data_IF_029712590429
#
_entry.id   IF_029712590429
#
_cell.length_a   1.000
_cell.length_b   1.000
_cell.length_c   1.000
_cell.angle_alpha   90.00
_cell.angle_beta   90.00
_cell.angle_gamma   90.00
#
_symmetry.space_group_name_H-M   'P 1'
#
loop_
_entity.id
_entity.type
_entity.pdbx_description
1 polymer ?
#
# COMPACT_ATOMS: atom_id res chain seq x y z
N UNK A 1 -35.11 -25.83 -56.45
CA UNK A 1 -35.33 -24.27 -55.48
C UNK A 1 -36.60 -24.42 -54.60
N UNK A 2 -36.18 -23.91 -53.48
CA UNK A 2 -35.26 -23.64 -52.91
C UNK A 2 -35.03 -24.41 -51.20
N UNK A 3 -33.50 -24.02 -51.01
CA UNK A 3 -33.64 -24.62 -49.50
C UNK A 3 -32.42 -24.12 -49.18
N UNK A 4 -32.63 -22.99 -47.97
CA UNK A 4 -31.60 -22.33 -47.14
C UNK A 4 -31.05 -22.90 -46.38
N UNK A 5 -29.91 -21.93 -45.79
CA UNK A 5 -28.57 -22.70 -45.62
C UNK A 5 -28.80 -22.45 -44.10
N UNK A 6 -28.77 -23.35 -43.08
CA UNK A 6 -28.87 -22.70 -42.10
C UNK A 6 -27.61 -23.91 -41.15
N UNK A 7 -26.59 -23.54 -40.93
CA UNK A 7 -25.43 -24.05 -40.17
C UNK A 7 -25.33 -24.65 -39.15
N UNK A 8 -25.92 -25.92 -38.97
CA UNK A 8 -26.02 -27.27 -38.01
C UNK A 8 -24.28 -27.57 -37.19
N UNK A 9 -23.89 -27.58 -36.04
CA UNK A 9 -22.99 -27.77 -35.44
C UNK A 9 -23.03 -28.82 -35.64
N UNK A 10 -21.29 -29.37 -36.12
CA UNK A 10 -20.74 -30.78 -36.07
C UNK A 10 -19.62 -30.80 -35.00
N UNK A 11 -20.30 -31.77 -34.19
CA UNK A 11 -19.37 -32.08 -32.71
C UNK A 11 -18.70 -33.37 -33.21
N UNK A 12 -17.35 -33.63 -32.78
CA UNK A 12 -16.45 -34.64 -32.75
C UNK A 12 -15.96 -34.47 -31.22
N UNK A 13 -15.81 -35.39 -30.14
CA UNK A 13 -15.52 -36.31 -29.82
C UNK A 13 -13.63 -36.47 -29.79
N UNK A 14 -13.03 -37.10 -29.40
CA UNK A 14 -13.44 -37.78 -27.61
C UNK A 14 -11.95 -37.81 -27.03
N UNK A 15 -11.49 -37.87 -26.03
CA UNK A 15 -11.17 -39.01 -25.05
C UNK A 15 -11.10 -38.70 -23.68
N UNK A 16 -11.25 -39.78 -22.43
CA UNK A 16 -11.55 -39.87 -21.54
C UNK A 16 -10.08 -39.72 -20.90
N UNK A 17 -9.84 -39.29 -20.23
CA UNK A 17 -8.69 -39.62 -18.79
C UNK A 17 -9.74 -39.21 -17.38
N UNK A 18 -10.01 -40.40 -17.03
CA UNK A 18 -10.45 -39.92 -15.18
C UNK A 18 -9.31 -40.33 -14.53
N UNK A 19 -9.22 -38.81 -14.21
CA UNK A 19 -8.00 -38.59 -13.30
C UNK A 19 -8.60 -37.43 -12.16
N UNK A 20 -8.16 -38.08 -10.92
CA UNK A 20 -9.29 -37.59 -9.87
C UNK A 20 -9.97 -36.07 -9.72
N UNK A 21 -10.89 -35.49 -9.73
CA UNK A 21 -11.30 -34.22 -9.92
C UNK A 21 -10.90 -33.61 -8.83
N UNK A 22 -9.41 -33.25 -8.86
CA UNK A 22 -9.44 -32.12 -7.55
C UNK A 22 -9.94 -30.85 -8.06
N UNK A 23 -11.04 -30.85 -7.28
CA UNK A 23 -11.86 -29.04 -7.40
C UNK A 23 -10.39 -27.54 -7.18
N UNK A 24 -10.53 -27.35 -8.07
CA UNK A 24 -9.72 -26.38 -7.73
C UNK A 24 -9.25 -25.88 -6.37
N UNK A 25 -8.29 -25.84 -6.03
CA UNK A 25 -8.20 -25.56 -3.83
C UNK A 25 -8.33 -24.59 -4.03
N UNK A 26 -9.47 -24.36 -2.47
CA UNK A 26 -9.39 -22.55 -2.72
C UNK A 26 -8.08 -22.57 -1.96
N UNK A 27 -7.88 -20.62 -2.75
CA UNK A 27 -6.69 -20.34 -2.49
C UNK A 27 -6.37 -20.40 -1.28
N UNK A 28 -5.31 -20.28 0.02
CA UNK A 28 -5.32 -19.63 1.14
C UNK A 28 -5.19 -18.20 1.15
N UNK A 29 -5.52 -17.78 2.17
CA UNK A 29 -5.47 -16.49 3.03
C UNK A 29 -4.71 -15.74 2.59
N UNK A 30 -3.30 -16.41 2.51
CA UNK A 30 -2.22 -15.89 2.22
C UNK A 30 -1.65 -15.74 0.91
N UNK A 31 -1.71 -16.83 0.07
CA UNK A 31 -1.93 -16.71 -1.57
C UNK A 31 -2.78 -15.15 -2.27
N UNK A 32 -4.31 -15.41 -1.51
CA UNK A 32 -5.37 -14.66 -2.12
C UNK A 32 -4.46 -13.23 -1.14
N UNK A 33 -4.16 -12.95 -0.36
CA UNK A 33 -3.56 -11.47 0.37
C UNK A 33 -2.18 -11.22 -0.42
N UNK A 34 -1.62 -11.79 -1.43
CA UNK A 34 -0.44 -11.53 -2.59
C UNK A 34 -1.31 -10.75 -3.81
N UNK A 35 -2.39 -10.90 -3.77
CA UNK A 35 -3.48 -10.74 -4.86
C UNK A 35 -4.05 -8.77 -4.52
N UNK A 36 -3.58 -8.95 -3.22
CA UNK A 36 -4.30 -7.98 -2.66
C UNK A 36 -3.46 -6.53 -2.42
N UNK A 37 -3.13 -5.54 -3.46
CA UNK A 37 -2.55 -4.09 -3.45
C UNK A 37 -2.76 -3.75 -2.19
N UNK A 38 -1.16 -3.41 -1.12
CA UNK A 38 -0.84 -3.22 -0.56
C UNK A 38 -1.12 -1.40 0.18
N UNK A 39 -1.70 -1.17 1.10
CA UNK A 39 -2.30 0.14 1.23
C UNK A 39 -1.51 1.32 2.41
N UNK A 40 -1.48 2.60 2.12
CA UNK A 40 -0.80 2.86 3.70
C UNK A 40 -1.20 4.40 3.78
N UNK A 41 -1.09 5.26 4.66
CA UNK A 41 -2.15 6.58 4.71
C UNK A 41 -1.13 7.33 5.41
N UNK A 42 -1.55 8.69 4.44
CA UNK A 42 -0.47 9.76 4.94
C UNK A 42 -1.31 10.54 6.06
N UNK A 43 -1.31 11.01 6.47
CA UNK A 43 -2.07 12.28 7.77
C UNK A 43 -1.47 13.36 7.32
N UNK A 44 -2.91 14.25 6.53
CA UNK A 44 -2.58 15.65 6.09
C UNK A 44 -3.06 16.62 7.74
N UNK A 45 -2.33 17.88 7.42
CA UNK A 45 -2.61 18.50 8.94
C UNK A 45 -4.20 18.87 8.28
N UNK A 46 -4.65 19.63 9.09
CA UNK A 46 -6.13 20.46 9.05
C UNK A 46 -6.33 21.49 8.40
N UNK A 47 -7.30 21.57 7.26
CA UNK A 47 -6.94 22.26 6.06
C UNK A 47 -6.46 22.36 5.16
N UNK A 48 -5.64 21.08 5.08
CA UNK A 48 -5.09 20.88 4.03
C UNK A 48 -5.81 20.59 2.34
N UNK A 49 -5.52 21.65 1.31
CA UNK A 49 -6.37 21.72 -0.09
C UNK A 49 -5.02 21.43 -0.84
N UNK A 50 -4.18 21.13 -1.12
CA UNK A 50 -2.59 21.57 -1.58
C UNK A 50 -3.42 20.85 -3.11
N UNK A 51 -3.84 19.30 -2.87
CA UNK A 51 -4.06 18.86 -3.85
C UNK A 51 -5.77 18.17 -4.46
N UNK A 52 -6.56 19.12 -4.29
CA UNK A 52 -7.77 19.31 -4.43
C UNK A 52 -8.08 19.38 -5.66
N UNK A 53 -7.10 19.69 -6.65
CA UNK A 53 -7.61 20.39 -8.26
C UNK A 53 -6.72 19.42 -9.03
N UNK A 54 -5.79 18.57 -8.30
CA UNK A 54 -5.07 17.83 -8.70
C UNK A 54 -5.39 16.24 -9.38
N UNK A 55 -5.47 16.31 -10.49
CA UNK A 55 -5.59 14.53 -11.03
C UNK A 55 -4.97 13.39 -9.93
N UNK A 56 -5.52 12.51 -9.86
CA UNK A 56 -4.66 11.55 -9.36
C UNK A 56 -3.36 10.65 -9.87
N UNK A 57 -3.43 10.92 -11.09
CA UNK A 57 -2.46 10.54 -11.80
C UNK A 57 -1.47 11.48 -11.75
N UNK A 58 -1.82 12.97 -11.84
CA UNK A 58 -0.61 13.64 -11.63
C UNK A 58 -0.07 13.62 -10.39
N UNK A 59 -0.44 13.47 -9.49
CA UNK A 59 -0.18 13.77 -7.96
C UNK A 59 0.77 12.26 -7.99
N UNK A 60 0.16 10.91 -8.22
CA UNK A 60 1.05 9.86 -8.54
C UNK A 60 2.62 9.56 -9.47
N UNK A 61 2.32 10.35 -10.23
CA UNK A 61 3.46 10.81 -10.97
C UNK A 61 4.37 11.83 -10.57
N UNK A 62 4.35 12.81 -9.53
CA UNK A 62 4.89 13.83 -8.68
C UNK A 62 5.60 13.11 -8.07
N UNK A 63 4.56 11.64 -6.74
CA UNK A 63 5.42 11.38 -5.55
C UNK A 63 6.79 10.36 -6.28
N UNK A 64 5.86 9.44 -7.44
CA UNK A 64 6.93 8.58 -8.02
C UNK A 64 8.55 9.31 -8.58
N UNK A 65 8.11 11.09 -9.10
CA UNK A 65 9.41 11.23 -9.40
C UNK A 65 10.42 11.77 -8.31
N UNK A 66 9.64 12.01 -7.36
CA UNK A 66 10.47 12.65 -5.69
C UNK A 66 11.00 10.76 -5.52
N UNK A 67 10.47 10.05 -5.27
CA UNK A 67 11.37 8.57 -5.27
C UNK A 67 12.03 8.31 -6.01
N UNK A 68 12.09 8.68 -7.10
CA UNK A 68 13.28 8.70 -7.96
C UNK A 68 14.13 9.35 -7.62
N UNK A 69 14.16 10.75 -7.24
CA UNK A 69 15.23 11.53 -6.96
C UNK A 69 15.98 11.62 -5.99
N UNK A 70 15.07 10.43 -4.59
CA UNK A 70 15.98 10.36 -3.27
C UNK A 70 16.59 8.61 -3.69
N UNK A 71 17.01 8.07 -5.03
CA UNK A 71 16.52 6.60 -4.96
C UNK A 71 16.13 5.90 -4.24
N UNK A 72 14.73 5.86 -4.24
CA UNK A 72 14.51 5.44 -3.11
C UNK A 72 13.86 3.84 -3.70
N UNK A 73 15.05 2.72 -2.80
CA UNK A 73 14.79 1.23 -3.23
C UNK A 73 14.08 0.41 -1.89
N UNK A 74 14.04 -0.97 -2.42
CA UNK A 74 13.97 -1.88 -1.63
C UNK A 74 14.58 -3.11 -2.25
N UNK A 75 15.43 -4.29 -1.72
CA UNK A 75 16.04 -4.66 -1.66
C UNK A 75 16.44 -4.65 -3.70
N UNK A 76 17.39 -3.49 -3.65
CA UNK A 76 17.58 -3.44 -5.04
C UNK A 76 16.29 -3.09 -6.40
N UNK A 77 14.83 -3.14 -5.93
CA UNK A 77 14.03 -2.76 -6.95
C UNK A 77 13.35 -1.45 -6.24
N UNK A 78 13.04 -0.28 -7.49
CA UNK A 78 12.71 1.16 -7.45
C UNK A 78 11.66 0.78 -6.59
N UNK A 79 11.42 2.29 -5.65
CA UNK A 79 9.86 2.11 -4.84
C UNK A 79 8.91 2.97 -5.80
N UNK A 80 7.69 2.36 -6.01
CA UNK A 80 6.47 3.00 -6.49
C UNK A 80 5.28 2.63 -6.45
N UNK A 81 4.39 3.76 -6.57
CA UNK A 81 3.34 3.67 -6.28
C UNK A 81 2.47 3.87 -7.18
N UNK A 82 1.77 2.74 -6.99
CA UNK A 82 0.76 2.73 -7.95
C UNK A 82 -1.12 3.56 -8.25
N UNK A 83 -0.86 3.75 -7.43
CA UNK A 83 -2.29 4.92 -7.24
C UNK A 83 -2.51 5.38 -6.08
N UNK A 84 -3.24 6.37 -5.95
CA UNK A 84 -3.45 7.28 -4.76
C UNK A 84 -5.10 7.16 -4.23
N UNK A 85 -5.49 7.52 -3.38
CA UNK A 85 -6.94 7.99 -3.19
C UNK A 85 -7.05 8.61 -1.80
N UNK A 86 -7.37 10.11 -2.28
CA UNK A 86 -7.79 11.04 -1.12
C UNK A 86 -8.70 10.30 -0.35
N UNK A 87 -8.74 10.50 0.98
CA UNK A 87 -9.87 10.22 2.08
C UNK A 87 -11.05 11.00 2.41
N UNK A 88 -12.41 11.30 2.64
CA UNK A 88 -12.84 12.69 3.00
C UNK A 88 -12.47 13.15 4.08
N UNK A 89 -11.44 12.69 4.61
CA UNK A 89 -10.46 13.74 5.93
C UNK A 89 -9.60 14.30 5.32
N UNK A 90 -9.60 14.28 3.89
CA UNK A 90 -8.14 14.82 2.62
C UNK A 90 -6.90 14.11 3.23
N UNK A 91 -6.97 13.01 4.17
CA UNK A 91 -5.55 12.17 4.09
C UNK A 91 -5.63 11.20 2.45
N UNK A 92 -4.13 10.74 2.75
CA UNK A 92 -4.17 10.40 1.68
C UNK A 92 -3.52 8.86 1.56
N UNK A 93 -4.36 8.12 1.09
CA UNK A 93 -4.07 6.76 0.59
C UNK A 93 -3.15 6.52 -0.29
N UNK A 94 -2.13 5.96 -0.07
CA UNK A 94 -1.37 5.18 -1.19
C UNK A 94 -1.12 3.68 -1.43
N UNK A 95 -1.07 3.04 -2.33
CA UNK A 95 -1.75 1.99 -3.13
C UNK A 95 -0.13 1.15 -4.06
N UNK A 96 0.38 0.08 -3.20
CA UNK A 96 1.62 -0.31 -3.79
C UNK A 96 1.47 -1.49 -3.66
N UNK A 97 2.50 -2.02 -4.65
CA UNK A 97 2.61 -3.88 -4.82
C UNK A 97 2.71 -4.30 -4.10
N UNK A 98 3.94 -4.24 -2.79
CA UNK A 98 4.62 -5.08 -2.12
C UNK A 98 4.19 -4.61 -0.51
N UNK A 99 4.76 -5.10 0.06
CA UNK A 99 4.66 -4.75 1.91
C UNK A 99 5.59 -4.00 2.17
N UNK A 100 6.75 -4.48 1.49
CA UNK A 100 8.20 -4.26 1.67
C UNK A 100 8.79 -2.26 1.16
N UNK A 101 7.93 -2.54 0.56
CA UNK A 101 7.91 -1.10 -0.35
C UNK A 101 6.67 -0.13 0.56
N UNK A 102 5.40 -0.61 1.04
CA UNK A 102 4.47 0.28 1.97
C UNK A 102 5.38 0.68 3.47
N UNK A 103 5.94 -0.60 3.90
CA UNK A 103 6.76 0.32 4.81
C UNK A 103 8.13 0.82 5.20
N UNK A 104 8.68 0.93 3.63
CA UNK A 104 10.05 2.01 3.30
C UNK A 104 9.20 3.15 3.41
N UNK A 105 8.12 3.90 2.39
CA UNK A 105 7.42 4.47 2.80
C UNK A 105 7.14 5.74 3.54
N UNK A 106 6.29 4.19 4.71
CA UNK A 106 5.84 4.76 6.11
C UNK A 106 7.31 5.38 7.01
N UNK A 107 8.07 4.18 6.70
CA UNK A 107 8.93 4.93 7.72
C UNK A 107 10.11 5.93 7.50
N UNK A 108 10.10 6.31 5.94
CA UNK A 108 10.94 7.04 5.33
C UNK A 108 10.04 8.37 5.42
N UNK A 109 8.89 8.05 5.84
CA UNK A 109 8.19 9.35 5.33
C UNK A 109 8.78 10.74 5.21
N UNK A 110 9.71 11.05 6.17
CA UNK A 110 10.33 12.42 6.55
C UNK A 110 10.95 12.49 5.58
N UNK A 111 11.51 12.12 4.43
CA UNK A 111 12.27 11.90 3.51
C UNK A 111 11.90 12.50 2.26
N UNK A 112 10.93 12.31 2.08
CA UNK A 112 9.98 12.72 0.59
C UNK A 112 9.14 13.36 0.64
N UNK A 113 8.23 13.04 2.16
CA UNK A 113 6.77 13.94 1.79
C UNK A 113 7.21 15.83 2.39
N UNK A 114 8.03 16.25 2.34
CA UNK A 114 8.65 17.49 2.21
C UNK A 114 8.96 17.56 0.40
N UNK A 115 9.56 17.22 0.16
CA UNK A 115 10.08 16.50 -1.32
C UNK A 115 8.71 17.08 -2.35
N UNK A 116 7.87 16.46 -2.27
CA UNK A 116 6.28 16.42 -2.50
C UNK A 116 5.99 17.49 -2.14
N UNK A 117 5.39 17.69 -1.63
CA UNK A 117 4.89 18.86 -0.53
C UNK A 117 5.46 19.46 0.25
N UNK A 118 5.90 20.74 0.54
CA UNK A 118 6.09 21.43 1.79
C UNK A 118 5.35 21.58 2.57
N UNK A 119 4.20 21.30 2.48
CA UNK A 119 2.74 21.51 2.93
C UNK A 119 2.66 20.26 3.97
N UNK A 120 3.07 19.26 3.26
CA UNK A 120 3.47 17.87 3.88
C UNK A 120 4.13 17.18 4.31
N UNK A 121 5.39 18.27 5.05
CA UNK A 121 6.79 17.81 5.82
C UNK A 121 6.30 16.92 7.06
N UNK A 122 6.79 15.81 7.00
CA UNK A 122 6.54 15.11 8.40
C UNK A 122 8.21 15.12 8.88
N UNK A 123 8.55 14.64 10.31
CA UNK A 123 9.66 14.93 10.96
C UNK A 123 10.03 12.93 11.06
N UNK A 124 11.43 13.06 11.37
CA UNK A 124 11.52 11.63 11.74
C UNK A 124 10.82 11.21 13.39
N UNK A 125 10.78 9.98 13.70
CA UNK A 125 9.75 9.37 14.78
C UNK A 125 11.47 9.35 15.53
N UNK A 126 10.94 10.20 16.40
CA UNK A 126 12.26 10.64 18.06
C UNK A 126 11.79 9.61 18.82
N UNK A 127 10.63 9.44 19.33
CA UNK A 127 9.86 8.42 20.03
C UNK A 127 9.63 6.86 19.53
N UNK A 128 10.92 5.66 19.87
CA UNK A 128 10.73 4.49 19.55
C UNK A 128 9.17 4.03 20.23
N UNK A 129 8.95 4.36 21.20
CA UNK A 129 7.75 3.70 21.79
C UNK A 129 6.85 5.08 22.96
N UNK A 130 5.46 5.02 22.39
CA UNK A 130 4.71 5.51 22.90
C UNK A 130 4.76 4.78 24.53
N UNK A 131 4.85 5.19 25.66
CA UNK A 131 4.64 4.27 26.74
C UNK A 131 3.00 5.03 26.83
N UNK A 132 2.21 3.73 27.28
CA UNK A 132 1.05 3.61 27.80
C UNK A 132 0.88 3.93 28.69
N UNK A 133 1.78 3.37 29.46
CA UNK A 133 1.26 3.74 30.87
C UNK A 133 2.24 5.00 32.09
N UNK A 134 1.21 5.63 31.82
CA UNK A 134 1.77 6.83 33.19
C UNK A 134 1.49 6.17 34.84
N UNK A 135 3.09 5.56 35.55
CA UNK A 135 2.72 5.21 36.40
C UNK A 135 2.01 5.97 37.19
N UNK A 136 1.56 5.24 37.99
CA UNK A 136 0.22 5.55 39.05
C UNK A 136 0.83 6.27 40.54
N UNK A 137 2.05 5.97 40.10
CA UNK A 137 3.35 6.74 41.22
C UNK A 137 4.54 6.87 40.41
N UNK A 138 5.07 7.89 40.51
CA UNK A 138 6.86 8.17 40.35
C UNK A 138 7.04 9.05 41.52
N UNK A 139 8.33 8.22 41.61
CA UNK A 139 8.90 8.81 43.15
C UNK A 139 10.41 9.73 42.32
N UNK A 140 10.18 10.76 41.99
CA UNK A 140 11.99 10.93 41.04
C UNK A 140 12.83 10.88 41.84
N UNK A 141 12.81 10.45 43.41
CA UNK A 141 14.14 10.73 44.79
C UNK A 141 14.37 8.86 44.18
N UNK A 142 13.63 7.83 43.78
CA UNK A 142 13.93 6.27 43.73
C UNK A 142 14.68 6.42 42.81
N UNK A 143 16.05 5.45 42.93
CA UNK A 143 16.48 5.00 42.38
C UNK A 143 16.17 3.54 41.59
N UNK A 144 15.01 3.13 41.94
CA UNK A 144 14.41 2.15 42.03
C UNK A 144 14.07 1.43 40.48
N UNK A 145 13.56 2.91 40.03
CA UNK A 145 13.29 2.91 38.05
C UNK A 145 14.60 2.49 37.44
N UNK A 146 16.15 2.50 38.13
CA UNK A 146 17.65 2.14 37.21
C UNK A 146 18.12 1.44 37.13
N UNK A 147 17.10 0.32 37.72
CA UNK A 147 17.80 -0.84 38.12
C UNK A 147 16.93 -2.06 37.09
N UNK A 148 18.12 -2.52 36.52
CA UNK A 148 18.01 -3.79 35.24
C UNK A 148 17.78 -4.94 35.71
#
# INVERSE_FOLDING_TARGET
MISSNKTNTSKLRTTNLIMGQHLPTVLSNKELNEFKKVSMVIGTPPGFLALDMLLVLEITTKINDVLRSINAQTKSLPIEVASIAQLPSKDIKLYMNTRPMAHWLLNNKHKWTDLFCSKLKTYPTRFPVILHAVPTSFDPTSPSHLQE
#
